data_IF_540256890083
#
_entry.id   IF_540256890083
#
_cell.length_a   1.000
_cell.length_b   1.000
_cell.length_c   1.000
_cell.angle_alpha   90.00
_cell.angle_beta   90.00
_cell.angle_gamma   90.00
#
_symmetry.space_group_name_H-M   'P 1'
#
loop_
_entity.id
_entity.type
_entity.pdbx_description
1 polymer ?
#
# COMPACT_ATOMS: atom_id res chain seq x y z
N UNK A 1 33.01 -17.11 56.51
CA UNK A 1 32.29 -15.76 55.57
C UNK A 1 32.42 -16.28 53.78
N UNK A 2 31.88 -16.91 53.67
CA UNK A 2 31.80 -17.03 51.91
C UNK A 2 30.90 -16.08 51.15
N UNK A 3 31.04 -15.49 50.47
CA UNK A 3 30.59 -14.65 49.83
C UNK A 3 30.23 -15.16 48.41
N UNK A 4 29.19 -15.75 48.17
CA UNK A 4 28.93 -16.33 47.20
C UNK A 4 27.45 -15.89 46.38
N UNK A 5 27.38 -15.16 45.18
CA UNK A 5 25.86 -15.26 44.75
C UNK A 5 25.59 -13.74 44.56
N UNK A 6 25.75 -12.85 43.87
CA UNK A 6 25.18 -12.15 42.77
C UNK A 6 25.69 -11.04 41.92
N UNK A 7 26.47 -11.88 40.74
CA UNK A 7 26.49 -11.14 39.56
C UNK A 7 26.35 -12.01 38.61
N UNK A 8 24.89 -12.09 37.90
CA UNK A 8 24.10 -12.75 36.99
C UNK A 8 22.36 -11.51 36.71
N UNK A 9 22.82 -10.62 36.71
CA UNK A 9 21.68 -10.00 35.48
C UNK A 9 22.00 -8.86 34.50
N UNK A 10 22.42 -10.05 33.76
CA UNK A 10 22.61 -9.18 32.26
C UNK A 10 22.21 -9.68 30.95
N UNK A 11 21.74 -9.47 30.16
CA UNK A 11 21.49 -9.68 29.17
C UNK A 11 19.96 -10.35 28.93
N UNK A 12 18.85 -9.41 29.02
CA UNK A 12 17.12 -9.79 28.73
C UNK A 12 16.95 -8.31 28.20
N UNK A 13 17.65 -7.80 27.03
CA UNK A 13 16.65 -6.79 26.50
C UNK A 13 17.52 -6.08 25.20
N UNK A 14 17.41 -6.62 24.08
CA UNK A 14 18.31 -6.75 23.15
C UNK A 14 17.50 -7.30 21.83
N UNK A 15 16.36 -7.94 21.92
CA UNK A 15 15.20 -8.55 20.65
C UNK A 15 14.30 -7.35 19.65
N UNK A 16 14.34 -6.11 20.27
CA UNK A 16 13.08 -5.46 19.35
C UNK A 16 13.16 -4.57 18.44
N UNK A 17 14.88 -4.19 18.34
CA UNK A 17 14.80 -2.82 16.78
C UNK A 17 15.04 -3.73 15.51
N UNK A 18 15.39 -4.77 15.55
CA UNK A 18 15.63 -5.56 14.32
C UNK A 18 14.43 -5.51 13.36
N UNK A 19 13.58 -5.87 13.97
CA UNK A 19 11.81 -6.29 13.31
C UNK A 19 11.20 -4.82 12.89
N UNK A 20 11.93 -3.20 12.88
CA UNK A 20 10.79 -2.30 12.85
C UNK A 20 11.30 -2.00 11.33
N UNK A 21 13.19 -2.02 11.65
CA UNK A 21 13.84 -1.77 10.26
C UNK A 21 13.35 -2.45 8.79
N UNK A 22 12.85 -3.54 9.16
CA UNK A 22 12.58 -4.65 7.76
C UNK A 22 11.54 -4.24 6.96
N UNK A 23 9.87 -3.90 8.05
CA UNK A 23 8.94 -3.44 7.84
C UNK A 23 8.74 -2.18 7.23
N UNK A 24 9.56 -1.37 6.76
CA UNK A 24 9.64 -0.18 6.47
C UNK A 24 9.69 -0.53 4.85
N UNK A 25 11.24 -1.22 5.01
CA UNK A 25 11.79 -1.52 4.09
C UNK A 25 10.87 -2.52 2.83
N UNK A 26 10.14 -3.45 3.68
CA UNK A 26 9.21 -4.50 2.69
C UNK A 26 8.02 -3.38 2.35
N UNK A 27 7.66 -2.45 3.16
CA UNK A 27 6.57 -1.47 2.89
C UNK A 27 7.19 -0.82 1.28
N UNK A 28 8.21 -0.38 1.43
CA UNK A 28 9.12 0.56 0.18
C UNK A 28 8.81 -0.71 -0.98
N UNK A 29 9.69 -1.26 -0.89
CA UNK A 29 9.31 -2.44 -1.67
C UNK A 29 8.80 -3.39 -2.40
N UNK A 30 7.37 -3.07 -1.62
CA UNK A 30 6.05 -3.17 -1.99
C UNK A 30 5.30 -2.37 -2.70
N UNK A 31 6.18 -1.11 -2.17
CA UNK A 31 5.28 0.36 -3.19
C UNK A 31 6.28 0.55 -4.56
N UNK A 32 7.26 0.03 -4.20
CA UNK A 32 8.21 0.25 -5.94
C UNK A 32 7.20 -0.67 -6.76
N UNK A 33 7.16 -1.97 -6.08
CA UNK A 33 6.38 -3.01 -7.19
C UNK A 33 5.20 -2.81 -7.87
N UNK A 34 4.43 -1.90 -6.98
CA UNK A 34 3.20 -1.51 -7.09
C UNK A 34 3.27 -0.41 -8.27
N UNK A 35 3.91 0.60 -8.21
CA UNK A 35 4.25 1.68 -9.01
C UNK A 35 4.53 1.23 -10.43
N UNK A 36 5.97 0.16 -10.31
CA UNK A 36 6.66 -0.39 -11.60
C UNK A 36 5.44 -1.18 -12.61
N UNK A 37 4.39 -2.14 -11.90
CA UNK A 37 3.26 -2.94 -12.45
C UNK A 37 2.61 -1.69 -12.55
N UNK A 38 2.03 -0.89 -12.41
CA UNK A 38 0.95 -0.09 -13.08
C UNK A 38 1.95 0.86 -14.14
N UNK A 39 3.06 1.45 -13.97
CA UNK A 39 3.46 2.21 -15.22
C UNK A 39 3.69 1.08 -16.08
N UNK A 40 3.84 -0.10 -16.63
CA UNK A 40 4.29 -1.17 -17.44
C UNK A 40 2.78 -1.64 -17.46
N UNK A 41 1.75 -1.45 -17.01
CA UNK A 41 0.12 -1.77 -17.43
C UNK A 41 0.51 -3.63 -17.17
N UNK A 42 1.12 -3.88 -15.95
CA UNK A 42 0.92 -5.21 -15.99
C UNK A 42 0.34 -6.02 -14.82
N UNK A 43 -1.12 -6.55 -15.19
CA UNK A 43 -2.76 -6.96 -14.60
C UNK A 43 -1.74 -7.86 -13.38
N UNK A 44 -0.27 -8.30 -12.91
CA UNK A 44 0.15 -8.86 -11.89
C UNK A 44 -0.24 -7.92 -10.80
N UNK A 45 -0.35 -6.61 -11.06
CA UNK A 45 -0.47 -5.58 -9.53
C UNK A 45 -1.67 -6.07 -8.74
N UNK A 46 -2.76 -7.20 -9.30
CA UNK A 46 -4.43 -7.53 -8.98
C UNK A 46 -3.21 -8.44 -7.86
N UNK A 47 -1.90 -9.03 -7.73
CA UNK A 47 -2.04 -10.17 -6.56
C UNK A 47 -1.63 -9.23 -5.80
N UNK A 48 -0.75 -8.16 -5.83
CA UNK A 48 -0.50 -7.40 -4.79
C UNK A 48 -1.46 -7.25 -3.22
N UNK A 49 -2.73 -7.07 -3.79
CA UNK A 49 -3.55 -7.06 -3.02
C UNK A 49 -4.34 -8.35 -1.89
N UNK A 50 -4.48 -8.51 -0.64
CA UNK A 50 -4.92 -9.36 0.09
C UNK A 50 -6.17 -9.43 -0.67
N UNK A 51 -6.82 -11.08 -0.36
CA UNK A 51 -8.45 -11.60 -0.68
C UNK A 51 -9.54 -10.74 0.21
N UNK A 52 -9.15 -10.22 1.08
CA UNK A 52 -9.38 -9.30 2.16
C UNK A 52 -9.78 -7.88 2.30
N UNK A 53 -8.67 -7.50 1.46
CA UNK A 53 -8.26 -6.19 1.33
C UNK A 53 -9.67 -4.99 1.29
N UNK A 54 -9.78 -4.04 2.07
CA UNK A 54 -10.49 -2.98 1.79
C UNK A 54 -9.87 -1.81 0.96
N UNK A 55 -10.84 -1.54 0.10
CA UNK A 55 -10.55 -0.49 -1.28
C UNK A 55 -11.65 0.35 -1.65
N UNK A 56 -11.31 1.33 -1.43
CA UNK A 56 -12.26 2.92 -0.96
C UNK A 56 -11.86 3.94 -2.28
N UNK A 57 -13.10 4.29 -2.93
CA UNK A 57 -12.49 5.58 -3.73
C UNK A 57 -14.10 6.46 -3.05
N UNK A 58 -12.75 7.58 -3.41
CA UNK A 58 -13.90 9.01 -3.22
C UNK A 58 -13.79 9.79 -4.32
N UNK A 59 -14.74 9.56 -5.12
CA UNK A 59 -15.03 10.28 -6.67
C UNK A 59 -15.76 11.74 -5.98
N UNK A 60 -15.27 12.97 -7.08
CA UNK A 60 -15.20 13.95 -6.82
C UNK A 60 -16.14 14.48 -8.42
N UNK A 61 -17.39 15.26 -8.63
CA UNK A 61 -18.49 15.19 -9.88
C UNK A 61 -17.87 16.47 -10.04
N UNK A 62 -18.03 17.19 -11.57
CA UNK A 62 -17.83 18.05 -11.82
C UNK A 62 -18.80 19.28 -11.25
N UNK A 63 -20.13 18.54 -10.87
CA UNK A 63 -20.80 19.09 -9.93
C UNK A 63 -20.98 19.83 -8.39
N UNK A 64 -19.81 19.28 -8.13
CA UNK A 64 -19.48 19.53 -6.82
C UNK A 64 -19.51 18.05 -5.36
N UNK A 65 -20.50 17.33 -6.44
CA UNK A 65 -21.21 16.23 -5.66
C UNK A 65 -19.79 15.31 -5.82
N UNK A 66 -19.60 14.19 -4.21
CA UNK A 66 -19.16 13.33 -3.48
C UNK A 66 -19.49 12.30 -3.42
N UNK A 67 -18.96 10.91 -3.96
CA UNK A 67 -19.73 10.02 -3.84
C UNK A 67 -18.14 8.68 -3.13
N UNK A 68 -18.71 7.92 -2.31
CA UNK A 68 -17.40 7.02 -2.26
C UNK A 68 -17.98 5.94 -1.96
N UNK A 69 -17.62 4.88 -2.55
CA UNK A 69 -17.45 3.23 -3.10
C UNK A 69 -16.68 2.74 -2.19
N UNK A 70 -16.72 1.17 -1.96
CA UNK A 70 -16.16 0.18 -1.34
C UNK A 70 -16.43 -0.69 -2.18
N UNK A 71 -15.59 -1.26 -2.71
CA UNK A 71 -15.21 -1.80 -4.01
C UNK A 71 -14.59 -3.48 -2.96
N UNK A 72 -15.21 -4.75 -3.25
CA UNK A 72 -15.02 -5.68 -2.88
C UNK A 72 -13.41 -6.43 -3.59
N UNK A 73 -12.74 -6.72 -2.82
CA UNK A 73 -11.12 -6.62 -3.34
C UNK A 73 -11.51 -7.98 -4.29
N UNK A 74 -11.92 -9.46 -3.99
CA UNK A 74 -12.12 -9.78 -5.55
C UNK A 74 -12.38 -9.50 -6.85
N UNK A 75 -13.64 -8.43 -6.63
CA UNK A 75 -14.01 -7.83 -7.84
C UNK A 75 -12.90 -6.32 -8.72
N UNK A 76 -12.22 -5.81 -7.09
CA UNK A 76 -11.02 -5.09 -7.61
C UNK A 76 -10.28 -5.56 -8.37
N UNK A 77 -9.87 -6.76 -7.97
CA UNK A 77 -8.62 -7.80 -8.77
C UNK A 77 -9.09 -8.28 -10.32
N UNK A 78 -10.05 -8.28 -10.54
CA UNK A 78 -10.99 -8.79 -11.64
C UNK A 78 -10.72 -7.21 -12.67
N UNK A 79 -11.09 -6.53 -11.89
CA UNK A 79 -11.65 -4.54 -12.85
C UNK A 79 -10.13 -4.32 -13.25
N UNK A 80 -8.92 -4.68 -12.17
CA UNK A 80 -7.26 -3.91 -12.51
C UNK A 80 -7.39 -5.05 -13.86
N UNK A 81 -7.71 -6.47 -14.12
CA UNK A 81 -7.21 -7.24 -15.12
C UNK A 81 -7.86 -6.96 -16.20
N UNK A 82 -9.13 -6.52 -16.46
CA UNK A 82 -9.69 -5.93 -17.39
C UNK A 82 -9.12 -4.94 -17.91
N UNK A 83 -8.84 -3.51 -16.74
CA UNK A 83 -8.40 -2.85 -17.27
C UNK A 83 -7.28 -2.13 -17.72
N UNK A 84 -6.36 -3.04 -17.54
CA UNK A 84 -4.91 -2.72 -17.53
C UNK A 84 -4.52 -2.48 -19.10
N UNK A 85 -5.59 -3.63 -20.00
CA UNK A 85 -4.65 -3.74 -21.59
C UNK A 85 -5.19 -2.31 -22.25
N UNK A 86 -6.93 -1.64 -21.68
CA UNK A 86 -7.15 -0.37 -22.24
C UNK A 86 -6.52 0.79 -21.75
N UNK A 87 -5.95 0.80 -20.36
CA UNK A 87 -5.13 1.14 -19.51
C UNK A 87 -3.42 1.85 -20.66
N UNK A 88 -3.09 0.92 -20.96
CA UNK A 88 -2.01 1.27 -22.13
C UNK A 88 -1.94 1.23 -23.19
N UNK A 89 -3.58 1.20 -24.03
CA UNK A 89 -3.56 1.77 -25.40
C UNK A 89 -4.18 3.44 -24.89
N UNK A 90 -4.83 3.30 -24.30
CA UNK A 90 -4.87 5.07 -24.09
C UNK A 90 -3.41 5.91 -23.04
N UNK A 91 -2.52 5.36 -22.70
CA UNK A 91 -1.50 5.76 -21.54
C UNK A 91 -1.97 6.07 -19.76
N UNK A 92 -3.23 5.30 -19.90
CA UNK A 92 -3.62 5.93 -18.34
C UNK A 92 -3.46 4.93 -17.01
N UNK A 93 -1.59 6.19 -16.97
CA UNK A 93 -0.73 5.41 -15.73
C UNK A 93 -0.66 6.64 -14.94
N UNK A 94 -0.15 6.01 -13.50
CA UNK A 94 0.05 7.29 -12.36
C UNK A 94 1.63 7.25 -12.07
N UNK A 95 2.02 8.29 -11.72
CA UNK A 95 2.70 8.62 -11.16
C UNK A 95 3.22 9.11 -9.70
N UNK A 96 4.16 8.93 -8.38
CA UNK A 96 3.91 9.19 -7.04
C UNK A 96 4.94 9.59 -6.68
N UNK A 97 4.83 10.83 -6.03
CA UNK A 97 5.08 11.69 -4.93
C UNK A 97 4.55 12.25 -3.41
N UNK A 98 6.09 12.58 -3.02
CA UNK A 98 5.80 12.82 -1.54
C UNK A 98 5.51 11.43 -0.46
N UNK A 99 6.08 10.60 -1.12
CA UNK A 99 5.73 9.52 -0.48
C UNK A 99 6.33 9.46 0.95
N UNK A 100 5.35 8.54 1.68
CA UNK A 100 5.92 8.80 3.68
C UNK A 100 5.54 7.43 3.92
N UNK A 101 6.45 6.55 4.58
CA UNK A 101 6.05 5.41 5.32
C UNK A 101 5.67 5.54 6.75
N UNK A 102 5.00 4.79 7.59
CA UNK A 102 4.27 5.00 9.09
C UNK A 102 4.25 3.67 9.38
N UNK A 103 4.77 3.33 10.27
CA UNK A 103 4.73 1.82 11.38
C UNK A 103 3.89 2.22 11.66
N UNK A 104 2.25 1.49 11.49
CA UNK A 104 1.13 1.11 12.57
C UNK A 104 0.63 -0.07 12.47
N UNK A 105 0.18 -0.44 14.08
CA UNK A 105 -0.29 -2.06 13.53
C UNK A 105 -1.25 -2.08 12.68
N UNK A 106 -1.62 -2.81 11.15
CA UNK A 106 -0.85 -4.50 11.71
C UNK A 106 0.68 -4.44 10.73
N UNK A 107 0.81 -3.25 10.32
CA UNK A 107 1.79 -3.19 9.39
C UNK A 107 2.34 -1.27 9.18
N UNK A 108 2.29 -1.09 7.83
CA UNK A 108 3.04 0.33 7.56
C UNK A 108 1.87 1.07 7.06
N UNK A 109 1.27 2.64 6.49
CA UNK A 109 0.87 2.89 6.46
C UNK A 109 1.91 3.52 4.96
N UNK A 110 1.58 3.86 4.23
CA UNK A 110 2.15 4.27 2.79
C UNK A 110 1.30 5.80 2.47
N UNK A 111 1.67 6.77 2.67
CA UNK A 111 1.36 7.77 1.75
C UNK A 111 1.32 8.46 0.91
N UNK A 112 0.87 8.64 -0.16
CA UNK A 112 1.49 9.28 -1.81
C UNK A 112 0.39 10.11 -2.56
N UNK A 113 1.56 11.68 -3.01
CA UNK A 113 0.24 12.34 -3.69
C UNK A 113 0.47 11.51 -5.33
N UNK A 114 -0.69 11.03 -6.01
CA UNK A 114 -0.30 10.48 -6.63
C UNK A 114 -0.95 12.15 -7.95
N UNK A 115 -0.35 11.39 -9.20
CA UNK A 115 -0.64 12.04 -10.45
C UNK A 115 -1.34 11.53 -11.59
N UNK A 116 -2.17 11.18 -12.44
CA UNK A 116 -2.80 11.04 -13.12
C UNK A 116 -2.26 11.64 -14.12
N UNK A 117 -1.54 11.15 -15.20
CA UNK A 117 -0.74 11.23 -16.46
C UNK A 117 -1.77 11.53 -17.49
N UNK A 118 -2.65 10.66 -17.75
CA UNK A 118 -3.98 11.26 -18.56
C UNK A 118 -4.79 11.88 -18.53
N UNK A 119 -5.07 12.05 -17.32
CA UNK A 119 -6.20 12.82 -16.53
C UNK A 119 -5.54 14.44 -15.94
N UNK A 120 -3.89 14.53 -15.52
CA UNK A 120 -3.64 15.46 -15.48
C UNK A 120 -3.58 16.05 -14.18
N UNK A 121 -3.94 15.48 -13.14
CA UNK A 121 -4.31 15.68 -11.86
C UNK A 121 -3.72 14.99 -10.98
N UNK A 122 -3.33 16.10 -9.55
CA UNK A 122 -3.05 15.34 -8.32
C UNK A 122 -4.07 14.73 -7.47
N UNK A 123 -3.94 13.74 -6.66
CA UNK A 123 -4.63 13.28 -5.01
C UNK A 123 -4.21 12.74 -4.70
N UNK A 124 -4.25 13.11 -3.42
CA UNK A 124 -3.89 11.91 -2.05
C UNK A 124 -4.10 10.07 -2.64
N UNK A 125 -2.92 9.47 -1.96
CA UNK A 125 -3.47 7.96 -1.89
C UNK A 125 -3.03 7.45 -0.79
N UNK A 126 -3.86 6.83 -0.25
CA UNK A 126 -3.27 6.08 1.18
C UNK A 126 -3.23 4.50 0.96
N UNK A 127 -2.40 3.46 1.00
CA UNK A 127 -2.27 2.34 0.98
C UNK A 127 -1.35 1.34 2.49
N UNK A 128 -2.01 0.53 3.22
CA UNK A 128 -1.81 -0.21 4.62
C UNK A 128 -1.33 -1.16 3.79
N UNK A 129 -0.03 -1.38 4.17
CA UNK A 129 0.54 -2.84 3.69
C UNK A 129 0.72 -3.95 5.09
N UNK A 130 0.66 -5.18 5.81
CA UNK A 130 1.14 -5.87 6.03
C UNK A 130 1.33 -7.24 5.54
N UNK A 131 2.45 -7.67 6.35
CA UNK A 131 2.48 -9.40 5.88
C UNK A 131 1.33 -10.22 6.41
N UNK A 132 0.97 -11.44 5.51
CA UNK A 132 -0.05 -12.14 6.23
C UNK A 132 0.61 -13.19 6.83
N UNK A 133 -0.23 -14.22 7.62
CA UNK A 133 0.03 -15.24 8.54
C UNK A 133 1.24 -16.12 7.94
N UNK A 134 1.78 -15.73 6.75
CA UNK A 134 2.93 -17.08 5.73
C UNK A 134 4.16 -16.09 5.70
N UNK A 135 3.57 -14.33 6.38
CA UNK A 135 4.65 -13.45 6.11
C UNK A 135 4.79 -12.97 4.75
N UNK A 136 3.51 -13.09 3.77
CA UNK A 136 3.79 -12.41 2.92
C UNK A 136 2.97 -10.85 2.84
N UNK A 137 3.53 -10.11 2.54
CA UNK A 137 3.39 -8.64 2.44
C UNK A 137 2.43 -8.33 1.32
N UNK A 138 1.21 -7.77 1.78
CA UNK A 138 0.28 -7.80 0.84
C UNK A 138 -0.44 -6.11 0.66
N UNK A 139 -1.17 -5.28 0.23
CA UNK A 139 -1.93 -4.81 0.19
C UNK A 139 -3.59 -5.05 1.09
N UNK A 140 -3.75 -4.43 2.75
CA UNK A 140 -4.53 -4.36 3.23
C UNK A 140 -5.57 -3.71 2.98
N UNK A 141 -5.48 -1.96 2.45
CA UNK A 141 -6.23 -0.91 2.44
C UNK A 141 -5.66 -0.74 1.30
N UNK A 142 -6.78 0.10 0.36
CA UNK A 142 -6.23 1.52 -0.38
C UNK A 142 -7.87 2.35 -0.46
N UNK A 143 -7.01 3.67 -0.07
CA UNK A 143 -8.00 4.69 0.01
C UNK A 143 -7.63 5.83 -1.02
N UNK A 144 -8.56 5.94 -2.07
CA UNK A 144 -8.10 6.41 -2.87
C UNK A 144 -9.06 7.88 -3.46
N UNK A 145 -8.75 9.05 -4.10
CA UNK A 145 -10.03 9.68 -4.81
C UNK A 145 -9.82 10.24 -6.13
N UNK A 146 -10.84 10.15 -6.79
CA UNK A 146 -10.71 10.25 -8.37
C UNK A 146 -11.72 11.51 -8.81
N UNK A 147 -11.39 11.77 -10.30
CA UNK A 147 -12.17 12.61 -10.96
C UNK A 147 -12.96 11.74 -12.34
N UNK A 148 -14.29 11.93 -12.72
CA UNK A 148 -14.57 11.52 -13.93
C UNK A 148 -14.02 12.00 -15.17
N UNK A 149 -13.41 11.74 -16.00
CA UNK A 149 -13.13 12.11 -17.31
C UNK A 149 -14.17 13.48 -17.46
#
# INVERSE_FOLDING_TARGET
>A
MKLFSALAMFLLAAFSLAAFADNTDEAKRLFERYAAFESAFDSSIAALYADDAIIKNKRTYPTGQVREMTIPAPKYKLLIKAAMPLAKVKGDYNTYSDTTFTEQAPGVLIKATRFSVLKSYYSPISILVAPDATGHWLIREELSESKPF
#
